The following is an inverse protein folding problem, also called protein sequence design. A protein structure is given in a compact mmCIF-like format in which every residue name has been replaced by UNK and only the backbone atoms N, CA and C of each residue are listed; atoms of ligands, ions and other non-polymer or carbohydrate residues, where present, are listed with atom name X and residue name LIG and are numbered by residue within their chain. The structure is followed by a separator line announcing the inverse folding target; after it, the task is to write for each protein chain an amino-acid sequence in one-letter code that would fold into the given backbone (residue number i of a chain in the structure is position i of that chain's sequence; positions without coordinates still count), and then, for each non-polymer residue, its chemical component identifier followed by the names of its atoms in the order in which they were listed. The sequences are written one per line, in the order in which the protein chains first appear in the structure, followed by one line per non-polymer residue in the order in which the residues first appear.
data_IF_569816860822
#
_entry.id   IF_569816860822
#
_cell.length_a   1.000
_cell.length_b   1.000
_cell.length_c   1.000
_cell.angle_alpha   90.00
_cell.angle_beta   90.00
_cell.angle_gamma   90.00
#
_symmetry.space_group_name_H-M   'P 1'
#
loop_
_entity.id
_entity.type
_entity.pdbx_description
1 polymer ?
#
# COMPACT_ATOMS: atom_id res chain seq x y z
N UNK A 1 24.26 21.25 -14.26
CA UNK A 1 24.75 19.99 -13.46
C UNK A 1 23.41 19.67 -12.63
N UNK A 2 23.24 18.61 -12.35
CA UNK A 2 22.07 18.24 -11.07
C UNK A 2 22.77 18.68 -9.78
N UNK A 3 22.45 19.20 -9.01
CA UNK A 3 23.04 19.24 -7.83
C UNK A 3 22.80 18.13 -6.91
N UNK A 4 24.10 18.05 -6.27
CA UNK A 4 24.46 16.38 -5.68
C UNK A 4 23.42 16.31 -4.45
N UNK A 5 23.39 17.75 -3.67
CA UNK A 5 22.47 17.71 -2.82
C UNK A 5 21.23 17.30 -3.19
N UNK A 6 20.10 17.76 -4.35
CA UNK A 6 18.70 17.56 -4.61
C UNK A 6 18.64 15.84 -5.11
N UNK A 7 19.91 15.09 -5.69
CA UNK A 7 20.17 13.69 -5.73
C UNK A 7 19.69 13.43 -4.59
N UNK A 8 20.76 12.99 -3.58
CA UNK A 8 20.71 13.09 -2.53
C UNK A 8 19.39 12.53 -1.54
N UNK A 9 18.49 14.13 -1.73
CA UNK A 9 17.45 14.06 -1.12
C UNK A 9 16.67 13.51 -1.85
N UNK A 10 16.16 13.41 -2.80
CA UNK A 10 15.36 12.72 -3.81
C UNK A 10 15.64 11.10 -3.21
N UNK A 11 16.59 10.23 -3.01
CA UNK A 11 17.23 9.44 -2.86
C UNK A 11 16.74 8.93 -1.34
N UNK A 12 16.85 9.74 -0.57
CA UNK A 12 15.99 9.55 0.79
C UNK A 12 14.44 9.38 1.03
N UNK A 13 14.28 10.24 0.43
CA UNK A 13 12.63 10.52 0.05
C UNK A 13 11.96 9.29 -0.96
N UNK A 14 12.69 8.82 -1.71
CA UNK A 14 12.23 7.28 -2.35
C UNK A 14 12.32 6.48 -0.98
N UNK A 15 13.74 6.02 -0.82
CA UNK A 15 13.81 5.29 0.22
C UNK A 15 12.86 5.03 1.69
N UNK A 16 12.17 6.19 2.26
CA UNK A 16 11.59 6.63 2.80
C UNK A 16 10.00 6.15 2.26
N UNK A 17 9.63 6.68 1.70
CA UNK A 17 8.71 6.13 0.85
C UNK A 17 8.31 4.37 0.75
N UNK A 18 9.62 3.89 -0.25
CA UNK A 18 9.43 2.84 0.05
C UNK A 18 9.52 1.71 1.26
N UNK A 19 10.05 2.40 1.86
CA UNK A 19 9.64 1.99 3.58
C UNK A 19 8.65 1.71 4.33
N UNK A 20 7.78 3.19 3.81
CA UNK A 20 6.14 3.57 4.67
C UNK A 20 5.69 2.44 3.79
N UNK A 21 5.66 2.16 1.65
CA UNK A 21 4.61 1.36 1.87
C UNK A 21 4.49 0.03 1.83
N UNK A 22 6.18 -0.79 2.50
CA UNK A 22 5.95 -1.95 2.98
C UNK A 22 5.17 -1.90 4.62
N UNK A 23 5.65 -0.73 5.27
CA UNK A 23 4.46 -0.62 6.45
C UNK A 23 3.40 -0.80 6.30
N UNK A 24 2.51 -0.20 5.34
CA UNK A 24 1.27 0.26 4.82
C UNK A 24 0.57 -1.44 4.21
N UNK A 25 1.23 -2.25 3.52
CA UNK A 25 1.19 -3.07 3.44
C UNK A 25 1.14 -4.55 3.98
N UNK A 26 1.58 -4.48 5.44
CA UNK A 26 1.28 -5.58 6.36
C UNK A 26 0.25 -4.95 7.60
N UNK A 27 0.23 -3.38 7.60
CA UNK A 27 -0.44 -2.93 8.18
C UNK A 27 -2.11 -3.62 8.50
N UNK A 28 -2.97 -4.23 9.63
CA UNK A 28 -4.27 -4.20 9.05
C UNK A 28 -5.06 -3.52 9.18
N UNK A 29 -4.93 -2.01 9.28
CA UNK A 29 -6.08 -0.89 9.24
C UNK A 29 -6.27 -0.42 7.89
N UNK A 30 -6.78 -1.01 6.96
CA UNK A 30 -7.29 -1.00 5.54
C UNK A 30 -8.60 -0.55 5.58
N UNK A 31 -9.35 -1.03 6.14
CA UNK A 31 -10.99 -0.82 6.57
C UNK A 31 -11.32 -1.38 7.71
N UNK A 32 -12.04 -0.04 8.19
CA UNK A 32 -12.11 -0.40 9.35
C UNK A 32 -14.40 -0.34 9.31
N UNK A 33 -14.81 -1.66 10.14
CA UNK A 33 -16.18 -1.38 10.22
C UNK A 33 -16.28 -2.04 11.54
N UNK A 34 -17.92 -1.02 11.79
CA UNK A 34 -18.11 -0.86 13.68
C UNK A 34 -19.77 -1.74 13.73
N UNK A 35 -19.38 -2.82 14.06
CA UNK A 35 -21.09 -3.33 14.02
C UNK A 35 -21.40 -3.17 15.53
N UNK A 36 -22.47 -2.22 15.49
CA UNK A 36 -23.37 -1.72 16.75
C UNK A 36 -24.75 -1.86 16.19
N UNK A 37 -25.27 -3.09 16.19
CA UNK A 37 -26.99 -3.57 16.07
C UNK A 37 -27.45 -4.26 17.04
N UNK A 38 -29.32 -3.90 17.36
CA UNK A 38 -29.86 -4.74 17.93
C UNK A 38 -29.75 -6.20 18.39
N UNK A 39 -29.46 -6.77 17.19
CA UNK A 39 -29.55 -8.40 16.93
C UNK A 39 -28.44 -8.54 17.44
N UNK A 40 -27.53 -8.46 17.73
CA UNK A 40 -25.37 -8.61 17.94
C UNK A 40 -25.39 -8.48 19.55
N UNK A 41 -25.48 -9.30 20.18
CA UNK A 41 -24.90 -9.35 21.65
C UNK A 41 -23.74 -8.45 21.92
N UNK A 42 -22.79 -8.48 21.27
CA UNK A 42 -21.64 -7.80 21.62
C UNK A 42 -20.93 -6.68 20.43
N UNK A 43 -21.08 -5.33 21.45
CA UNK A 43 -20.13 -4.20 19.77
C UNK A 43 -19.22 -5.05 19.49
N UNK A 44 -18.77 -5.04 18.37
CA UNK A 44 -17.26 -5.74 17.69
C UNK A 44 -16.75 -4.72 16.73
N UNK A 45 -15.66 -3.94 16.86
CA UNK A 45 -15.05 -3.39 16.02
C UNK A 45 -14.21 -3.89 14.93
N UNK A 46 -14.06 -3.95 13.19
CA UNK A 46 -13.52 -5.17 12.90
C UNK A 46 -12.85 -4.09 12.06
N UNK A 47 -11.27 -4.62 12.47
CA UNK A 47 -10.16 -3.90 11.46
C UNK A 47 -9.75 -4.87 10.16
N UNK A 48 -9.66 -4.71 8.83
CA UNK A 48 -9.93 -5.85 8.15
C UNK A 48 -8.21 -5.07 7.29
N UNK A 49 -7.27 -5.90 7.17
CA UNK A 49 -6.12 -5.64 6.68
C UNK A 49 -5.64 -5.97 5.21
N UNK A 50 -4.92 -5.90 4.51
CA UNK A 50 -4.36 -6.26 3.59
C UNK A 50 -4.35 -8.07 3.72
N UNK A 51 -3.96 -8.68 4.19
CA UNK A 51 -3.07 -9.98 5.03
C UNK A 51 -4.03 -10.53 6.02
N UNK A 52 -4.53 -9.89 6.73
CA UNK A 52 -5.11 -10.42 8.26
C UNK A 52 -6.11 -9.30 8.52
N UNK A 53 -7.31 -9.70 9.03
CA UNK A 53 -8.05 -9.39 9.96
C UNK A 53 -8.26 -9.20 11.40
N UNK A 54 -8.36 -8.17 11.64
CA UNK A 54 -8.41 -8.38 13.66
C UNK A 54 -9.69 -7.75 14.52
N UNK A 55 -10.44 -8.20 14.88
CA UNK A 55 -11.93 -7.98 15.46
C UNK A 55 -11.40 -7.78 16.84
N UNK A 56 -11.41 -6.24 17.45
CA UNK A 56 -11.86 -6.14 19.01
C UNK A 56 -13.16 -6.40 19.28
N UNK A 57 -13.25 -6.67 20.68
CA UNK A 57 -14.76 -6.69 21.27
C UNK A 57 -14.69 -6.13 22.56
N UNK A 58 -15.72 -5.58 22.64
CA UNK A 58 -15.84 -4.71 24.46
C UNK A 58 -15.80 -5.54 25.40
N UNK A 59 -15.21 -6.89 25.52
CA UNK A 59 -14.86 -7.25 26.24
C UNK A 59 -13.23 -7.48 26.45
N UNK A 60 -12.65 -6.65 25.90
CA UNK A 60 -11.22 -6.08 25.81
C UNK A 60 -10.21 -6.88 25.08
N UNK A 61 -11.20 -8.46 24.25
CA UNK A 61 -10.11 -9.58 23.75
C UNK A 61 -10.00 -8.70 22.16
N UNK A 62 -8.98 -8.68 21.80
CA UNK A 62 -8.55 -8.94 20.12
C UNK A 62 -8.10 -10.15 19.69
N UNK A 63 -8.17 -10.24 18.76
CA UNK A 63 -8.25 -11.30 18.11
C UNK A 63 -8.39 -11.28 16.36
N UNK A 64 -6.54 -11.86 16.00
CA UNK A 64 -5.91 -11.45 14.65
C UNK A 64 -6.47 -13.05 14.10
N UNK A 65 -7.04 -12.53 12.79
CA UNK A 65 -6.83 -13.90 11.95
C UNK A 65 -6.05 -13.52 10.82
N UNK A 66 -5.09 -14.36 10.33
CA UNK A 66 -4.80 -14.65 8.71
C UNK A 66 -5.85 -15.07 7.99
N UNK A 67 -6.04 -14.31 6.72
CA UNK A 67 -6.97 -15.09 5.82
C UNK A 67 -6.60 -16.92 5.02
N UNK A 68 -6.98 -17.54 5.32
CA UNK A 68 -7.36 -19.21 5.65
C UNK A 68 -7.29 -19.43 3.88
N UNK A 69 -8.05 -18.89 3.18
CA UNK A 69 -8.61 -18.85 1.83
C UNK A 69 -8.84 -17.43 1.07
N UNK A 70 -7.21 -17.37 0.14
CA UNK A 70 -7.44 -15.82 -0.67
C UNK A 70 -8.39 -16.01 -1.66
N UNK A 71 -8.68 -17.23 -1.99
CA UNK A 71 -9.70 -17.32 -3.31
C UNK A 71 -11.21 -17.12 -2.97
N UNK A 72 -11.67 -17.00 -1.97
CA UNK A 72 -12.73 -17.06 -1.59
C UNK A 72 -13.19 -15.16 -1.00
N UNK A 73 -12.21 -14.47 -1.42
CA UNK A 73 -11.71 -13.46 -0.87
C UNK A 73 -12.63 -12.44 -1.90
N UNK A 74 -12.60 -11.17 -1.84
CA UNK A 74 -12.95 -10.09 -3.01
C UNK A 74 -11.92 -10.05 -3.57
N UNK A 75 -12.51 -9.92 -4.95
CA UNK A 75 -11.52 -9.96 -6.19
C UNK A 75 -10.57 -8.20 -6.06
N UNK A 76 -11.39 -7.39 -5.54
CA UNK A 76 -10.72 -6.10 -5.30
C UNK A 76 -9.42 -6.43 -4.43
N UNK A 77 -9.66 -6.93 -3.21
CA UNK A 77 -8.38 -6.81 -2.33
C UNK A 77 -7.21 -7.69 -3.11
N UNK A 78 -7.28 -9.17 -3.76
CA UNK A 78 -6.84 -10.05 -4.44
C UNK A 78 -6.01 -8.69 -5.41
N UNK A 79 -6.81 -7.96 -6.37
CA UNK A 79 -6.13 -7.84 -6.84
C UNK A 79 -5.30 -5.67 -6.41
N UNK A 80 -5.78 -5.34 -5.59
CA UNK A 80 -4.75 -4.40 -4.03
C UNK A 80 -3.51 -5.21 -4.01
N UNK A 81 -3.55 -6.67 -3.26
CA UNK A 81 -2.57 -7.19 -3.15
C UNK A 81 -1.30 -6.96 -4.16
N UNK A 82 -2.07 -7.56 -5.47
CA UNK A 82 -0.86 -7.62 -6.48
C UNK A 82 -0.28 -6.64 -6.58
N UNK A 83 -1.19 -5.67 -6.88
CA UNK A 83 -0.14 -4.32 -7.01
C UNK A 83 0.64 -3.59 -5.64
N UNK A 84 0.09 -4.00 -4.55
CA UNK A 84 1.20 -3.21 -3.74
C UNK A 84 2.65 -4.32 -4.19
N UNK A 85 2.27 -6.01 -3.80
CA UNK A 85 3.88 -6.54 -4.15
C UNK A 85 4.34 -6.28 -5.51
N UNK A 86 3.82 -5.97 -6.05
CA UNK A 86 4.71 -5.35 -7.63
C UNK A 86 4.87 -4.27 -7.65
N UNK A 87 4.44 -3.39 -6.65
CA UNK A 87 4.97 -1.87 -6.32
C UNK A 87 6.47 -2.16 -5.19
N UNK A 88 6.34 -2.95 -4.34
CA UNK A 88 7.32 -2.99 -3.49
C UNK A 88 8.44 -3.89 -4.17
N UNK A 89 8.28 -5.11 -5.44
CA UNK A 89 9.18 -5.12 -5.78
C UNK A 89 10.10 -4.56 -7.08
N UNK A 90 9.29 -3.39 -7.62
CA UNK A 90 9.45 -2.76 -8.70
C UNK A 90 10.65 -1.73 -7.52
N UNK A 91 10.12 -1.04 -6.46
CA UNK A 91 10.90 -0.74 -5.45
C UNK A 91 12.03 -0.80 -5.28
N UNK A 92 12.11 -2.29 -5.37
CA UNK A 92 13.50 -2.97 -4.71
C UNK A 92 15.01 -2.81 -6.06
N UNK A 93 14.19 -2.68 -7.13
CA UNK A 93 14.74 -2.55 -8.03
C UNK A 93 15.27 -1.26 -8.64
N UNK A 94 14.17 -0.40 -8.37
CA UNK A 94 14.38 1.50 -8.45
C UNK A 94 15.35 1.50 -7.63
N UNK A 95 15.59 0.79 -5.96
CA UNK A 95 16.75 0.82 -5.31
C UNK A 95 17.76 0.51 -5.29
N UNK A 96 17.82 -0.34 -6.22
CA UNK A 96 19.33 -1.34 -6.84
C UNK A 96 19.77 -0.24 -8.28
N UNK A 97 18.88 0.02 -8.68
CA UNK A 97 19.34 0.95 -10.34
C UNK A 97 19.80 2.56 -9.57
N UNK A 98 19.56 3.06 -8.72
CA UNK A 98 19.35 4.26 -8.22
C UNK A 98 20.53 4.03 -7.33
N UNK A 99 20.99 3.13 -6.60
CA UNK A 99 22.33 2.76 -5.48
C UNK A 99 23.68 2.96 -6.66
N UNK A 100 23.26 2.36 -7.48
CA UNK A 100 24.25 2.22 -8.69
C UNK A 100 24.97 3.46 -9.53
N UNK A 101 23.80 4.29 -9.68
CA UNK A 101 23.71 5.64 -10.36
C UNK A 101 24.34 6.91 -9.49
N UNK A 102 24.46 6.71 -8.48
CA UNK A 102 24.76 7.56 -7.23
C UNK A 102 26.17 8.22 -7.54
N UNK A 103 26.94 9.28 -7.73
CA UNK A 103 27.99 9.67 -7.68
C UNK A 103 28.95 9.38 -6.37
N UNK A 104 28.35 8.98 -5.07
CA UNK A 104 29.15 8.20 -4.38
C UNK A 104 29.82 6.75 -4.16
N UNK A 105 28.60 5.94 -4.90
CA UNK A 105 29.00 4.31 -5.39
C UNK A 105 30.31 4.24 -6.68
N UNK A 106 31.35 3.56 -6.33
CA UNK A 106 32.53 3.17 -6.83
C UNK A 106 32.25 2.06 -7.87
N UNK A 107 31.00 1.46 -8.15
CA UNK A 107 30.57 0.60 -9.32
C UNK A 107 30.13 1.48 -10.58
N UNK A 108 30.96 1.13 -11.49
CA UNK A 108 30.26 1.96 -13.01
C UNK A 108 31.11 2.57 -13.96
N UNK A 109 32.35 3.05 -13.14
CA UNK A 109 33.72 3.87 -13.65
C UNK A 109 33.37 5.73 -13.36
N UNK A 110 34.52 6.14 -13.90
CA UNK A 110 34.59 7.65 -13.61
C UNK A 110 32.97 8.95 -14.20
N UNK A 111 32.56 7.81 -15.58
CA UNK A 111 31.59 8.73 -16.30
C UNK A 111 30.74 9.22 -15.25
N UNK A 112 30.50 10.23 -14.63
CA UNK A 112 29.52 10.93 -14.47
C UNK A 112 28.03 11.10 -14.93
N UNK A 113 28.18 11.26 -16.50
CA UNK A 113 26.89 11.24 -17.47
C UNK A 113 26.35 9.94 -16.99
N UNK A 114 27.22 9.20 -17.45
CA UNK A 114 26.55 7.45 -17.46
C UNK A 114 25.83 7.10 -16.01
N UNK A 115 26.48 7.48 -14.94
CA UNK A 115 26.23 7.43 -13.49
C UNK A 115 24.48 8.24 -13.56
N UNK A 116 24.97 9.39 -13.93
CA UNK A 116 23.30 10.24 -13.63
C UNK A 116 22.59 9.68 -14.99
N UNK A 117 22.39 9.23 -15.98
CA UNK A 117 21.35 8.45 -16.27
C UNK A 117 20.93 7.01 -15.87
N UNK A 118 21.82 6.88 -15.38
CA UNK A 118 21.74 5.11 -14.36
C UNK A 118 20.51 5.61 -13.06
N UNK A 119 20.83 6.75 -12.97
CA UNK A 119 20.09 7.34 -11.61
C UNK A 119 19.07 7.85 -11.94
N UNK A 120 18.31 8.41 -12.82
CA UNK A 120 17.44 8.67 -13.93
C UNK A 120 16.32 7.61 -14.09
N UNK A 121 16.74 6.27 -14.45
CA UNK A 121 16.33 5.32 -14.72
C UNK A 121 15.84 4.69 -13.73
N UNK A 122 16.59 4.27 -12.46
CA UNK A 122 16.28 4.17 -11.30
C UNK A 122 15.13 4.73 -10.71
N UNK A 123 15.03 6.18 -10.27
CA UNK A 123 13.49 7.51 -10.42
C UNK A 123 12.35 6.97 -11.17
N UNK A 124 12.85 6.68 -12.43
CA UNK A 124 11.50 6.21 -13.16
C UNK A 124 10.73 5.01 -12.79
N UNK A 125 11.48 3.92 -12.56
CA UNK A 125 11.25 2.58 -12.47
C UNK A 125 10.37 3.12 -10.69
N UNK A 126 11.05 3.77 -9.87
CA UNK A 126 10.49 4.30 -8.56
C UNK A 126 8.99 4.67 -9.02
N UNK A 127 8.72 6.00 -9.80
CA UNK A 127 7.77 6.27 -9.99
C UNK A 127 6.08 5.44 -10.49
N UNK A 128 6.91 4.55 -11.12
CA UNK A 128 6.20 3.67 -11.70
C UNK A 128 5.66 2.85 -10.85
N UNK A 129 6.33 2.27 -10.23
CA UNK A 129 5.68 1.25 -8.57
C UNK A 129 4.79 2.29 -7.84
N UNK A 130 5.54 3.62 -7.54
CA UNK A 130 4.74 4.26 -6.79
C UNK A 130 3.13 4.52 -7.07
N UNK A 131 3.24 5.01 -8.18
CA UNK A 131 2.14 5.33 -9.53
C UNK A 131 1.15 4.15 -9.45
N UNK A 132 1.37 2.70 -9.12
CA UNK A 132 0.72 1.51 -8.78
C UNK A 132 0.65 1.25 -7.71
N UNK A 133 1.20 1.66 -6.62
CA UNK A 133 0.36 1.93 -4.96
C UNK A 133 -0.79 2.54 -4.74
N UNK A 134 -0.77 4.06 -5.57
CA UNK A 134 -1.87 4.95 -5.69
C UNK A 134 -2.94 4.79 -5.96
N UNK A 135 -2.31 3.69 -7.11
CA UNK A 135 -4.15 3.64 -7.97
C UNK A 135 -4.74 2.38 -6.96
N UNK A 136 -4.02 1.71 -6.28
CA UNK A 136 -4.12 0.55 -5.92
C UNK A 136 -4.92 0.82 -4.13
N UNK A 137 -4.42 2.04 -3.62
CA UNK A 137 -5.13 2.59 -2.28
C UNK A 137 -6.48 3.29 -2.91
N UNK A 138 -6.50 3.90 -4.22
CA UNK A 138 -7.29 4.82 -4.83
C UNK A 138 -8.57 4.04 -5.07
N UNK A 139 -8.21 2.69 -5.47
CA UNK A 139 -9.32 1.53 -6.29
C UNK A 139 -9.81 1.22 -4.96
N UNK A 140 -9.13 1.07 -3.52
CA UNK A 140 -9.41 -0.11 -2.76
C UNK A 140 -10.48 1.04 -2.13
N UNK A 141 -10.24 2.31 -1.68
CA UNK A 141 -11.01 3.61 -0.87
C UNK A 141 -11.86 3.91 -1.67
N UNK A 142 -12.02 3.97 -3.37
CA UNK A 142 -13.42 3.83 -3.89
C UNK A 142 -14.68 2.85 -3.80
N UNK A 143 -14.01 1.80 -3.67
CA UNK A 143 -15.12 0.34 -3.55
C UNK A 143 -15.49 0.59 -2.00
N UNK A 144 -14.47 0.99 -1.12
CA UNK A 144 -15.17 1.36 0.54
C UNK A 144 -16.41 1.95 0.27
N UNK A 145 -16.10 3.52 0.22
CA UNK A 145 -17.23 4.31 -0.16
C UNK A 145 -18.76 3.69 -0.88
N UNK A 146 -18.18 3.06 -2.16
CA UNK A 146 -19.61 2.91 -2.87
C UNK A 146 -20.32 1.62 -1.73
N UNK A 147 -19.60 0.31 -1.26
CA UNK A 147 -20.04 -0.14 -0.32
C UNK A 147 -20.60 0.33 0.90
N UNK A 148 -20.38 1.14 1.07
CA UNK A 148 -21.06 2.25 2.40
C UNK A 148 -22.74 3.64 1.63
N UNK A 149 -22.44 3.78 0.50
CA UNK A 149 -23.21 4.49 -0.55
C UNK A 149 -24.54 3.39 -0.67
N UNK A 150 -24.11 1.97 -1.33
CA UNK A 150 -25.05 1.22 -1.85
C UNK A 150 -26.23 0.59 -0.30
N UNK A 151 -25.13 0.29 0.85
CA UNK A 151 -25.75 0.27 2.04
C UNK A 151 -26.79 0.77 2.72
N UNK A 152 -26.39 2.14 2.52
CA UNK A 152 -27.22 3.01 2.86
C UNK A 152 -28.99 3.48 2.20
N UNK A 153 -28.37 3.14 0.74
CA UNK A 153 -29.09 3.60 -0.33
C UNK A 153 -30.19 2.67 0.11
N UNK A 154 -30.13 1.19 -0.07
CA UNK A 154 -30.98 -0.11 0.43
C UNK A 154 -31.32 0.25 1.24
N UNK A 155 -31.09 0.31 2.78
CA UNK A 155 -31.91 0.89 4.07
C UNK A 155 -33.01 1.98 4.09
N UNK A 156 -32.84 3.24 2.76
CA UNK A 156 -33.66 4.07 2.83
C UNK A 156 -34.86 3.59 2.03
N UNK A 157 -34.66 2.42 1.09
CA UNK A 157 -35.55 2.04 -0.27
C UNK A 157 -36.09 1.05 0.46
N UNK A 158 -35.84 -0.44 1.11
CA UNK A 158 -35.99 -1.47 1.48
C UNK A 158 -36.73 -1.51 2.43
N UNK A 159 -38.11 -0.25 2.54
CA UNK A 159 -39.00 -0.41 4.20
C UNK A 159 -40.65 0.37 3.40
N UNK A 160 -40.97 -0.14 2.05
CA UNK A 160 -42.24 -0.13 1.15
C UNK A 160 -42.07 -2.01 0.95
#
# INVERSE_FOLDING_TARGET
MANSGLQLLGFVLALLGWIALIAATIMPQWKMSSYAGDQIITAVAIYQGLWMSCATQSTGQIQCKVYDSLLQLDASLQATRALMVVSIILGVFGLAISTMGMKCTNCGGDDKVKKSRIAMTGGFVFLIGGLAALIACSWYGNQIIRDFIDEVCKGHWGGF
#
